data_IF_370633152509
#
_entry.id   IF_370633152509
#
_cell.length_a   1.000
_cell.length_b   1.000
_cell.length_c   1.000
_cell.angle_alpha   90.00
_cell.angle_beta   90.00
_cell.angle_gamma   90.00
#
_symmetry.space_group_name_H-M   'P 1'
#
loop_
_entity.id
_entity.type
_entity.pdbx_description
1 polymer ?
#
# COMPACT_ATOMS: atom_id res chain seq x y z
N UNK A 1 7.26 -19.18 -12.39
CA UNK A 1 7.36 -18.69 -10.94
C UNK A 1 6.94 -17.34 -11.49
N UNK A 2 5.77 -16.38 -10.95
CA UNK A 2 5.12 -15.74 -11.17
C UNK A 2 6.09 -14.39 -10.87
N UNK A 3 7.06 -13.81 -11.85
CA UNK A 3 7.55 -12.58 -11.01
C UNK A 3 7.28 -11.25 -11.05
N UNK A 4 7.06 -10.85 -9.94
CA UNK A 4 6.82 -9.42 -10.09
C UNK A 4 7.91 -8.18 -10.60
N UNK A 5 7.65 -6.76 -10.98
CA UNK A 5 8.03 -5.87 -11.62
C UNK A 5 7.85 -4.91 -11.19
N UNK A 6 8.48 -4.16 -11.15
CA UNK A 6 8.53 -2.65 -11.37
C UNK A 6 7.60 -1.93 -12.35
N UNK A 7 6.70 -1.23 -12.48
CA UNK A 7 5.53 -1.20 -13.84
C UNK A 7 6.49 0.62 -14.25
N UNK A 8 6.78 1.26 -13.34
CA UNK A 8 6.58 2.95 -13.43
C UNK A 8 7.84 3.22 -13.43
N UNK A 9 8.28 4.95 -13.59
CA UNK A 9 9.74 5.25 -12.63
C UNK A 9 10.98 5.02 -12.99
N UNK A 10 12.07 5.19 -12.03
CA UNK A 10 13.37 4.96 -12.22
C UNK A 10 13.90 3.04 -12.36
N UNK A 11 12.83 2.77 -11.42
CA UNK A 11 13.27 1.01 -11.98
C UNK A 11 11.75 0.48 -13.18
N UNK A 12 11.51 1.07 -13.53
CA UNK A 12 10.93 -0.08 -14.75
C UNK A 12 11.50 -0.93 -15.03
N UNK A 13 10.83 -2.05 -15.22
CA UNK A 13 11.24 -3.45 -15.32
C UNK A 13 12.04 -4.43 -14.88
N UNK A 14 12.73 -3.45 -13.51
CA UNK A 14 13.32 -4.50 -12.62
C UNK A 14 12.22 -5.40 -12.02
N UNK A 15 12.97 -6.44 -11.98
CA UNK A 15 12.43 -7.52 -11.15
C UNK A 15 12.55 -7.75 -9.56
N UNK A 16 11.57 -8.10 -9.08
CA UNK A 16 10.93 -8.03 -7.65
C UNK A 16 11.66 -9.10 -6.84
N UNK A 17 12.71 -9.39 -6.09
CA UNK A 17 12.55 -10.89 -5.71
C UNK A 17 11.67 -11.07 -4.54
N UNK A 18 10.58 -11.85 -4.85
CA UNK A 18 9.39 -12.45 -3.64
C UNK A 18 10.06 -13.76 -2.95
N UNK A 19 9.75 -13.34 -1.49
CA UNK A 19 10.40 -14.35 -0.70
C UNK A 19 9.58 -15.75 -1.17
N UNK A 20 9.41 -17.30 -0.90
CA UNK A 20 9.09 -18.36 -1.66
C UNK A 20 7.92 -18.50 -1.05
N UNK A 21 6.81 -18.77 -2.03
CA UNK A 21 5.39 -19.21 -1.23
C UNK A 21 5.07 -19.78 -0.02
N UNK A 22 4.45 -19.46 0.70
CA UNK A 22 3.99 -19.73 1.91
C UNK A 22 2.95 -20.44 2.06
N UNK A 23 2.88 -22.16 1.85
CA UNK A 23 2.00 -22.64 1.80
C UNK A 23 1.14 -22.86 0.19
N UNK A 24 2.13 -22.84 -0.88
CA UNK A 24 1.57 -22.64 -1.86
C UNK A 24 0.85 -21.38 -2.83
N UNK A 25 0.58 -20.69 -1.88
CA UNK A 25 0.00 -19.47 -2.05
C UNK A 25 0.42 -18.14 -2.53
N UNK A 26 0.55 -17.48 -3.62
CA UNK A 26 1.00 -16.00 -3.90
C UNK A 26 -0.23 -15.60 -3.99
N UNK A 27 -0.65 -14.67 -2.67
CA UNK A 27 -1.60 -14.19 -2.86
C UNK A 27 -1.20 -12.62 -3.05
N UNK A 28 0.04 -11.95 -3.91
CA UNK A 28 0.44 -10.86 -4.30
C UNK A 28 -0.74 -10.48 -4.83
N UNK A 29 -0.72 -8.84 -4.61
CA UNK A 29 -1.42 -7.46 -5.38
C UNK A 29 -1.37 -7.73 -6.99
N UNK A 30 -2.67 -8.18 -7.71
CA UNK A 30 -2.56 -8.21 -9.25
C UNK A 30 -2.23 -6.82 -9.55
N UNK A 31 -0.93 -7.22 -10.76
CA UNK A 31 -0.52 -6.18 -11.64
C UNK A 31 -1.52 -5.06 -11.80
N UNK A 32 -2.48 -5.43 -12.71
CA UNK A 32 -3.54 -4.54 -12.87
C UNK A 32 -4.41 -3.96 -12.13
N UNK A 33 -4.06 -4.16 -10.69
CA UNK A 33 -4.69 -3.44 -9.66
C UNK A 33 -3.86 -2.53 -8.93
N UNK A 34 -2.10 -3.09 -8.86
CA UNK A 34 -1.11 -2.03 -9.19
C UNK A 34 -0.82 -1.00 -9.94
N UNK A 35 -1.19 -1.22 -11.28
CA UNK A 35 -1.47 -0.14 -12.19
C UNK A 35 -2.44 0.76 -11.72
N UNK A 36 -3.78 0.37 -11.61
CA UNK A 36 -4.79 1.60 -10.79
C UNK A 36 -4.73 2.10 -10.14
N UNK A 37 -3.86 1.63 -8.88
CA UNK A 37 -3.85 2.37 -7.62
C UNK A 37 -2.68 3.74 -8.38
N UNK A 38 -1.62 3.34 -8.57
CA UNK A 38 -0.46 4.22 -9.33
C UNK A 38 -0.99 4.82 -10.56
N UNK A 39 -1.90 4.30 -11.46
CA UNK A 39 -2.68 5.65 -12.39
C UNK A 39 -3.61 6.46 -11.59
N UNK A 40 -4.34 6.32 -10.61
CA UNK A 40 -4.57 7.14 -9.59
C UNK A 40 -3.96 8.42 -9.14
N UNK A 41 -2.62 7.62 -8.74
CA UNK A 41 -1.93 8.32 -7.92
C UNK A 41 -1.16 9.36 -8.92
N UNK A 42 -0.74 8.84 -10.06
CA UNK A 42 -0.26 10.20 -11.00
C UNK A 42 -1.48 11.08 -11.88
N UNK A 43 -2.66 10.69 -11.69
CA UNK A 43 -3.61 11.29 -11.86
C UNK A 43 -3.77 12.39 -10.99
N UNK A 44 -3.82 12.13 -9.71
CA UNK A 44 -3.29 13.42 -8.52
C UNK A 44 -2.07 14.56 -9.09
N UNK A 45 -1.31 13.48 -9.14
CA UNK A 45 0.02 14.27 -9.63
C UNK A 45 -0.25 15.71 -10.68
N UNK A 46 -1.04 14.97 -11.67
CA UNK A 46 -0.97 15.36 -12.64
C UNK A 46 -1.85 17.37 -12.76
N UNK A 47 -2.58 17.01 -11.58
CA UNK A 47 -3.75 18.13 -11.14
C UNK A 47 -3.31 18.52 -9.95
N UNK A 48 -2.20 18.55 -9.70
CA UNK A 48 -1.01 19.61 -8.47
C UNK A 48 -1.80 19.01 -7.24
N UNK A 49 -2.45 18.15 -6.96
CA UNK A 49 -2.86 17.49 -5.85
C UNK A 49 -1.74 16.78 -4.75
N UNK A 50 -0.57 16.34 -5.70
CA UNK A 50 0.26 15.55 -5.09
C UNK A 50 1.40 15.95 -5.63
N UNK A 51 2.51 16.26 -4.29
CA UNK A 51 3.79 15.82 -4.94
C UNK A 51 4.60 15.17 -4.42
N UNK A 52 5.11 14.01 -5.22
CA UNK A 52 5.38 12.72 -5.12
C UNK A 52 7.05 12.89 -3.87
N UNK A 53 7.90 13.68 -4.48
CA UNK A 53 8.82 14.45 -4.52
C UNK A 53 8.86 14.91 -2.49
N UNK A 54 7.87 15.22 -2.23
CA UNK A 54 7.51 15.68 -0.95
C UNK A 54 6.25 14.82 0.04
N UNK A 55 6.37 13.98 -0.12
CA UNK A 55 5.20 12.89 0.23
C UNK A 55 5.74 11.55 0.60
N UNK A 56 4.78 11.14 1.34
CA UNK A 56 5.57 9.55 2.03
C UNK A 56 4.07 8.71 1.34
N UNK A 57 4.36 7.69 0.97
CA UNK A 57 3.70 6.44 0.97
C UNK A 57 3.66 5.44 1.81
N UNK A 58 2.13 5.30 2.40
CA UNK A 58 2.77 3.99 3.50
C UNK A 58 1.49 2.89 3.24
N UNK A 59 2.28 1.61 2.97
CA UNK A 59 2.36 0.10 2.94
C UNK A 59 2.00 -0.65 4.08
N UNK A 60 0.81 -0.45 4.70
CA UNK A 60 0.08 -0.91 5.75
C UNK A 60 0.44 -2.48 6.20
N UNK A 61 0.32 -3.62 4.46
CA UNK A 61 0.34 -4.63 4.79
C UNK A 61 1.13 -5.46 3.70
N UNK A 62 2.80 -4.77 3.77
CA UNK A 62 3.59 -4.74 2.87
C UNK A 62 3.77 -6.33 2.07
N UNK A 63 3.36 -6.90 2.84
CA UNK A 63 3.81 -8.44 2.05
C UNK A 63 4.96 -8.47 1.25
N UNK A 64 5.04 -8.99 -0.23
CA UNK A 64 6.64 -8.76 -1.03
C UNK A 64 7.26 -7.46 -1.13
N UNK A 65 6.51 -6.49 -0.60
CA UNK A 65 6.94 -4.56 -0.70
C UNK A 65 6.95 -4.26 -2.37
N UNK A 66 5.88 -4.80 -3.10
CA UNK A 66 6.07 -4.33 -4.63
C UNK A 66 4.97 -2.80 -4.91
N UNK A 67 4.06 -2.49 -3.66
CA UNK A 67 3.90 -1.53 -3.72
C UNK A 67 4.68 -0.44 -3.66
N UNK A 68 5.27 -0.69 -1.86
CA UNK A 68 6.47 0.30 -1.72
C UNK A 68 7.77 0.34 -3.11
N UNK A 69 8.06 -0.74 -3.63
CA UNK A 69 8.90 -0.42 -4.91
C UNK A 69 8.34 0.45 -5.96
N UNK A 70 7.04 0.22 -6.11
CA UNK A 70 6.77 1.24 -7.43
C UNK A 70 6.59 2.60 -6.70
N UNK A 71 6.47 2.69 -5.67
CA UNK A 71 6.50 4.16 -4.77
C UNK A 71 7.52 4.56 -5.08
N UNK A 72 8.65 3.80 -4.50
CA UNK A 72 10.24 4.33 -4.49
C UNK A 72 10.43 5.08 -6.18
N UNK A 73 10.20 3.94 -6.93
CA UNK A 73 10.65 4.11 -8.28
C UNK A 73 9.85 5.17 -8.67
N UNK A 74 8.81 5.62 -8.18
CA UNK A 74 8.19 7.30 -9.08
C UNK A 74 8.63 8.73 -8.33
N UNK A 75 9.40 8.15 -7.12
CA UNK A 75 10.06 9.45 -6.21
C UNK A 75 9.76 9.57 -5.53
N UNK A 76 8.51 8.53 -4.28
CA UNK A 76 8.04 9.50 -3.14
C UNK A 76 9.16 9.67 -2.46
N UNK A 77 9.01 10.69 -1.82
CA UNK A 77 10.22 11.18 -0.66
C UNK A 77 10.79 10.39 0.53
N UNK A 78 9.58 9.63 1.17
CA UNK A 78 9.59 8.26 2.02
C UNK A 78 8.57 7.25 2.04
N UNK A 79 9.01 5.76 1.85
CA UNK A 79 8.18 5.18 1.48
C UNK A 79 8.50 4.12 3.23
N UNK A 80 7.27 3.95 3.76
CA UNK A 80 6.78 3.56 5.11
C UNK A 80 5.92 2.22 5.35
N UNK A 81 6.37 0.75 5.12
CA UNK A 81 6.21 -0.59 5.38
C UNK A 81 5.97 -1.53 6.62
N UNK A 82 4.57 -1.51 6.91
CA UNK A 82 4.12 -2.16 7.65
C UNK A 82 4.04 -3.80 7.47
N UNK A 83 4.68 -4.54 7.98
CA UNK A 83 4.53 -6.44 8.25
C UNK A 83 4.88 -6.82 9.37
N UNK A 84 3.59 -7.63 9.69
CA UNK A 84 3.63 -8.70 10.44
C UNK A 84 4.71 -9.85 10.76
N UNK A 85 4.89 -10.83 10.04
CA UNK A 85 5.66 -11.68 9.47
C UNK A 85 7.12 -11.70 9.33
N UNK A 86 7.85 -11.94 10.77
CA UNK A 86 9.04 -11.69 11.02
C UNK A 86 9.66 -11.92 9.94
N UNK A 87 9.58 -12.80 9.06
CA UNK A 87 10.93 -13.34 7.69
C UNK A 87 10.46 -12.58 6.77
N UNK A 88 9.12 -11.70 6.78
CA UNK A 88 8.74 -11.40 5.60
C UNK A 88 9.61 -9.86 5.58
N UNK A 89 9.09 -9.23 6.88
CA UNK A 89 9.65 -8.06 7.72
C UNK A 89 10.93 -7.92 7.38
N UNK A 90 12.31 -9.16 7.79
CA UNK A 90 13.37 -8.95 7.13
C UNK A 90 14.14 -8.90 6.13
N UNK A 91 13.33 -9.66 5.69
CA UNK A 91 13.34 -9.77 3.79
C UNK A 91 13.00 -7.95 3.17
N UNK A 92 11.88 -7.66 3.64
CA UNK A 92 11.43 -6.14 3.66
C UNK A 92 12.74 -5.06 3.44
N UNK A 93 13.42 -5.39 5.23
CA UNK A 93 14.57 -4.47 5.41
C UNK A 93 15.62 -4.68 4.64
N UNK A 94 16.22 -5.81 3.58
CA UNK A 94 17.21 -6.01 3.15
C UNK A 94 17.30 -5.73 2.16
N UNK A 95 15.63 -5.66 1.35
CA UNK A 95 15.24 -5.41 0.12
C UNK A 95 15.68 -3.36 -0.01
N UNK A 96 14.91 -2.93 1.29
CA UNK A 96 14.75 -1.36 1.20
C UNK A 96 16.26 -1.14 1.37
N UNK A 97 16.90 -1.84 2.26
CA UNK A 97 18.33 -0.65 2.98
C UNK A 97 19.14 -0.46 2.13
N UNK A 98 18.65 -0.34 0.62
CA UNK A 98 19.68 0.04 -0.50
C UNK A 98 19.43 1.82 -0.94
N UNK A 99 18.11 1.67 -0.20
CA UNK A 99 17.49 2.85 -0.56
C UNK A 99 18.06 3.95 0.51
N UNK A 100 18.38 3.65 1.68
CA UNK A 100 18.40 4.63 2.62
C UNK A 100 17.51 4.89 3.44
N UNK A 101 17.41 5.48 4.32
CA UNK A 101 16.74 6.30 5.73
C UNK A 101 15.36 7.09 4.75
N UNK A 102 14.92 7.14 3.14
CA UNK A 102 13.90 7.28 2.67
C UNK A 102 13.09 5.78 2.83
N UNK A 103 13.77 4.93 3.08
CA UNK A 103 12.81 3.74 3.31
C UNK A 103 12.42 3.42 5.09
N UNK A 104 11.46 3.08 5.14
CA UNK A 104 11.37 2.67 6.47
C UNK A 104 10.40 1.44 7.12
N UNK A 105 10.80 0.04 7.42
CA UNK A 105 10.31 -1.16 7.71
C UNK A 105 9.95 -1.42 9.07
N UNK A 106 8.39 -1.08 9.34
CA UNK A 106 8.21 -1.76 10.82
C UNK A 106 7.43 -2.88 10.85
N UNK A 107 8.05 -3.86 11.89
CA UNK A 107 7.31 -5.29 12.12
C UNK A 107 6.34 -4.91 13.13
N UNK A 108 4.87 -4.84 12.85
CA UNK A 108 3.98 -4.27 13.84
C UNK A 108 2.70 -4.58 13.05
N UNK A 109 1.96 -5.50 13.82
CA UNK A 109 0.51 -5.62 13.75
C UNK A 109 -0.31 -4.24 13.43
N UNK A 110 -0.38 -4.56 12.61
CA UNK A 110 -1.70 -2.96 12.30
C UNK A 110 -2.71 -3.04 12.83
N UNK A 111 -3.16 -3.96 12.82
CA UNK A 111 -4.60 -3.92 13.13
C UNK A 111 -4.64 -4.16 15.44
N UNK A 112 -3.82 -4.60 15.77
CA UNK A 112 -3.56 -4.25 17.21
C UNK A 112 -3.21 -2.33 17.35
N UNK A 113 -2.33 -2.07 16.20
CA UNK A 113 -1.63 -0.53 16.43
C UNK A 113 -1.89 0.58 15.79
N UNK A 114 -2.95 0.29 14.83
CA UNK A 114 -3.22 1.51 14.03
C UNK A 114 -3.34 3.14 14.66
N UNK A 115 -3.69 3.15 16.04
CA UNK A 115 -4.02 4.37 16.41
C UNK A 115 -2.86 4.70 17.28
N UNK A 116 -1.87 4.46 16.73
CA UNK A 116 -0.62 4.03 17.93
C UNK A 116 0.73 4.23 16.62
N UNK A 117 0.50 3.93 15.32
CA UNK A 117 1.59 3.83 14.55
C UNK A 117 1.67 5.09 14.02
N UNK A 118 3.03 4.93 13.74
CA UNK A 118 3.90 6.63 13.60
C UNK A 118 3.67 6.39 12.01
N UNK A 119 2.92 7.42 12.17
CA UNK A 119 2.63 8.27 10.62
C UNK A 119 3.27 9.17 10.29
N UNK A 120 4.38 9.70 9.45
CA UNK A 120 5.14 10.62 9.28
C UNK A 120 4.24 11.96 8.87
N UNK A 121 4.53 13.22 9.50
CA UNK A 121 3.38 14.42 8.92
C UNK A 121 3.69 13.83 7.32
N UNK A 122 4.63 13.78 6.70
CA UNK A 122 4.44 14.26 4.57
C UNK A 122 3.62 12.99 4.55
N UNK A 123 2.76 11.70 5.07
CA UNK A 123 2.01 10.73 4.56
C UNK A 123 1.27 10.90 3.90
N UNK A 124 0.77 11.01 2.41
CA UNK A 124 -0.67 11.19 1.82
C UNK A 124 -1.01 10.39 1.43
N UNK A 125 -0.15 9.43 1.24
CA UNK A 125 -0.96 8.20 0.45
C UNK A 125 -0.83 7.24 0.99
N UNK A 126 -1.90 6.30 1.76
CA UNK A 126 -2.22 4.97 2.46
C UNK A 126 -2.74 3.80 1.30
N UNK A 127 -1.87 2.56 1.55
CA UNK A 127 -2.28 1.21 0.91
C UNK A 127 -2.86 0.44 1.89
N UNK A 128 -3.81 -0.34 1.84
CA UNK A 128 -4.28 -1.64 2.56
C UNK A 128 -4.43 -2.41 1.96
N UNK A 129 -3.82 -3.83 1.68
CA UNK A 129 -3.94 -4.71 1.06
C UNK A 129 -4.22 -5.78 2.75
N UNK A 130 -5.31 -6.05 3.56
CA UNK A 130 -5.55 -7.02 4.33
C UNK A 130 -5.55 -8.34 4.16
N UNK A 131 -4.96 -9.29 4.80
CA UNK A 131 -5.38 -11.05 4.26
C UNK A 131 -6.16 -11.21 4.29
N UNK A 132 -6.57 -11.63 3.16
CA UNK A 132 -8.07 -11.83 2.52
C UNK A 132 -9.21 -12.76 3.88
N UNK A 133 -8.54 -13.89 4.65
CA UNK A 133 -8.76 -14.03 5.66
C UNK A 133 -9.85 -13.55 6.54
N UNK A 134 -9.10 -12.27 6.73
CA UNK A 134 -9.67 -11.26 7.82
C UNK A 134 -11.36 -10.33 7.27
N UNK A 135 -11.48 -10.84 5.56
CA UNK A 135 -12.16 -9.61 5.48
C UNK A 135 -13.80 -10.26 6.03
N UNK A 136 -14.34 -11.86 6.23
CA UNK A 136 -15.03 -12.18 7.45
C UNK A 136 -15.23 -11.72 8.67
N UNK A 137 -14.27 -11.04 9.14
CA UNK A 137 -14.31 -10.58 10.82
C UNK A 137 -13.87 -9.35 10.54
N UNK A 138 -13.40 -9.02 10.15
CA UNK A 138 -12.59 -7.49 10.33
C UNK A 138 -13.03 -6.35 9.45
N UNK A 139 -13.60 -6.43 8.42
CA UNK A 139 -14.53 -5.14 7.98
C UNK A 139 -14.71 -4.04 8.29
N UNK A 140 -15.43 -4.10 9.72
CA UNK A 140 -15.32 -2.53 10.46
C UNK A 140 -14.39 -2.42 10.95
N UNK A 141 -13.53 -3.05 11.18
CA UNK A 141 -12.38 -2.54 12.14
C UNK A 141 -11.55 -1.69 10.27
N UNK A 142 -11.00 -2.43 9.42
CA UNK A 142 -10.18 -2.13 8.12
C UNK A 142 -11.04 -0.44 7.57
N UNK A 143 -12.54 -0.57 7.98
CA UNK A 143 -13.16 0.53 7.75
C UNK A 143 -12.62 1.69 8.61
N UNK A 144 -12.60 1.29 9.56
CA UNK A 144 -11.84 2.43 10.79
C UNK A 144 -11.14 2.75 10.67
N UNK A 145 -9.84 2.21 10.30
CA UNK A 145 -8.57 2.25 10.08
C UNK A 145 -8.62 3.41 8.99
N UNK A 146 -9.33 2.84 7.81
CA UNK A 146 -9.26 4.06 7.04
C UNK A 146 -9.71 5.20 6.98
N UNK A 147 -11.17 5.22 8.14
CA UNK A 147 -11.59 6.22 8.32
C UNK A 147 -10.32 7.27 9.00
N UNK A 148 -9.77 6.75 9.72
CA UNK A 148 -8.72 7.21 11.03
C UNK A 148 -7.85 8.04 9.98
N UNK A 149 -7.34 7.51 9.02
CA UNK A 149 -6.58 7.53 8.24
C UNK A 149 -6.81 8.74 7.13
N UNK A 150 -7.93 8.53 7.15
CA UNK A 150 -8.71 9.83 6.39
C UNK A 150 -9.08 11.09 6.85
N UNK A 151 -9.15 10.80 8.33
CA UNK A 151 -9.04 12.40 9.69
C UNK A 151 -7.77 12.79 9.42
N UNK A 152 -6.52 12.15 8.93
CA UNK A 152 -5.57 13.17 9.03
C UNK A 152 -5.69 14.38 7.90
N UNK A 153 -5.12 16.05 8.11
CA UNK A 153 -5.09 16.92 7.25
C UNK A 153 -4.24 16.60 6.18
N UNK A 154 -3.65 16.13 6.12
CA UNK A 154 -2.44 15.65 5.14
C UNK A 154 -2.78 14.61 4.06
N UNK A 155 -3.89 13.92 4.62
CA UNK A 155 -4.29 12.54 3.59
C UNK A 155 -4.71 13.01 2.49
N UNK A 156 -4.34 12.31 1.39
CA UNK A 156 -4.92 12.91 0.20
C UNK A 156 -5.80 11.67 -0.66
N UNK A 157 -5.38 10.53 -0.02
CA UNK A 157 -5.83 9.20 -0.67
C UNK A 157 -5.59 7.94 0.08
N UNK A 158 -6.58 6.77 0.36
CA UNK A 158 -6.87 6.07 1.39
C UNK A 158 -7.28 4.67 0.02
N UNK A 159 -6.26 3.84 0.02
CA UNK A 159 -6.69 2.78 -1.10
C UNK A 159 -6.63 1.61 -0.15
N UNK A 160 -7.93 0.68 -0.58
CA UNK A 160 -7.82 -0.69 0.16
C UNK A 160 -8.03 -1.61 -1.34
N UNK A 161 -7.66 -2.94 -0.80
CA UNK A 161 -7.55 -4.18 -1.92
C UNK A 161 -8.00 -4.81 -0.94
N UNK A 162 -9.34 -5.78 -1.36
CA UNK A 162 -9.99 -7.02 -0.77
C UNK A 162 -10.47 -8.02 -1.18
N UNK A 163 -10.96 -9.07 -0.94
CA UNK A 163 -11.68 -9.92 -1.88
C UNK A 163 -13.32 -9.93 -2.20
N UNK A 164 -14.08 -9.29 -1.58
CA UNK A 164 -15.32 -9.07 -0.82
C UNK A 164 -15.01 -7.45 -1.87
N UNK A 165 -16.32 -6.22 -2.35
CA UNK A 165 -17.09 -5.51 -1.84
C UNK A 165 -17.32 -4.81 -0.79
N UNK A 166 -16.79 -4.08 -0.17
CA UNK A 166 -17.37 -4.24 1.24
C UNK A 166 -18.50 -2.72 1.12
N UNK A 167 -18.93 -2.29 0.05
CA UNK A 167 -20.33 -1.31 -0.31
C UNK A 167 -20.09 -0.07 1.01
N UNK A 168 -18.67 0.36 1.45
CA UNK A 168 -18.85 1.56 2.04
C UNK A 168 -18.62 2.86 1.58
N UNK A 169 -19.94 3.52 2.36
CA UNK A 169 -20.68 5.17 1.68
C UNK A 169 -19.44 5.65 1.45
N UNK A 170 -18.96 7.02 0.80
CA UNK A 170 -17.50 7.59 0.60
C UNK A 170 -16.41 7.16 -0.37
N UNK A 171 -17.05 5.80 -0.49
CA UNK A 171 -15.97 5.39 -1.00
C UNK A 171 -16.00 4.86 -2.34
N UNK A 172 -15.06 5.16 -3.85
CA UNK A 172 -15.33 4.31 -5.01
C UNK A 172 -14.94 3.29 -4.72
N UNK A 173 -15.35 1.84 -5.86
CA UNK A 173 -14.96 0.64 -5.88
C UNK A 173 -15.12 0.45 -7.00
N UNK A 174 -13.67 -0.42 -7.45
CA UNK A 174 -13.62 -0.50 -8.70
C UNK A 174 -13.10 -2.59 -8.66
N UNK A 175 -13.49 -3.23 -9.44
CA UNK A 175 -13.67 -4.98 -9.84
C UNK A 175 -12.49 -4.80 -10.21
N UNK A 176 -11.46 -6.08 -9.87
CA UNK A 176 -10.55 -6.44 -10.97
C UNK A 176 -10.26 -7.89 -10.59
N UNK A 177 -11.03 -8.55 -11.43
CA UNK A 177 -11.36 -10.13 -11.81
C UNK A 177 -12.22 -10.27 -10.23
N UNK A 178 -11.22 -10.95 -9.41
CA UNK A 178 -11.84 -11.37 -7.82
C UNK A 178 -11.59 -10.66 -7.00
N UNK A 179 -11.29 -9.31 -6.88
CA UNK A 179 -10.78 -8.74 -6.22
C UNK A 179 -11.01 -6.67 -6.60
N UNK A 180 -11.21 -6.31 -5.74
CA UNK A 180 -11.50 -4.93 -5.87
C UNK A 180 -10.81 -3.98 -4.98
N UNK A 181 -10.68 -2.80 -5.67
CA UNK A 181 -9.89 -1.62 -5.05
C UNK A 181 -11.12 -0.45 -4.68
N UNK A 182 -11.40 -0.45 -3.44
CA UNK A 182 -11.84 0.41 -3.02
C UNK A 182 -11.19 1.92 -2.16
N UNK A 183 -11.22 3.08 -2.60
CA UNK A 183 -10.69 4.11 -2.52
C UNK A 183 -11.23 5.57 -2.08
N UNK A 184 -11.11 6.29 -1.36
CA UNK A 184 -11.37 7.84 -1.33
C UNK A 184 -10.09 8.38 -1.48
N UNK A 185 -10.44 9.33 -1.77
CA UNK A 185 -9.41 10.68 -2.66
C UNK A 185 -10.32 11.95 -1.68
N UNK A 186 -9.43 12.65 -0.56
CA UNK A 186 -9.78 13.59 0.17
C UNK A 186 -10.08 15.01 -1.11
N UNK A 187 -11.10 15.30 -1.37
CA UNK A 187 -11.14 16.60 -1.86
C UNK A 187 -10.85 18.03 -0.60
N UNK A 188 -9.93 18.35 -1.08
CA UNK A 188 -8.94 19.51 -0.65
C UNK A 188 -9.40 20.81 -1.21
#
# INVERSE_FOLDING_TARGET
>A
MKILKVQTGKFKGKSIETPPAIAGNTNFTPAILKKSVFDIIGSLVLKGRLIEEESAFVDFFAGSGQMGLEAVSRGFARVVLYELAWERSDNLRKLFSKFGDNCQVYRKDVFRFYDKLDIPEMSRIFFLDPPYSFWDKKDEKIRTISDLLLGEDTTVAVFVQSPVNPGWSGFETRRFGKNFLTFQIKIT
#
